data_IF_550253322507
#
_entry.id   IF_550253322507
#
_cell.length_a   1.000
_cell.length_b   1.000
_cell.length_c   1.000
_cell.angle_alpha   90.00
_cell.angle_beta   90.00
_cell.angle_gamma   90.00
#
_symmetry.space_group_name_H-M   'P 1'
#
loop_
_entity.id
_entity.type
_entity.pdbx_description
1 polymer ?
#
# COMPACT_ATOMS: atom_id res chain seq x y z
N UNK A 1 -2.97 -16.55 -8.32
CA UNK A 1 -2.44 -14.87 -8.79
C UNK A 1 -2.82 -14.53 -9.92
N UNK A 2 -3.04 -13.71 -10.39
CA UNK A 2 -3.42 -12.44 -11.14
C UNK A 2 -2.54 -12.33 -11.65
N UNK A 3 -2.53 -12.36 -13.13
CA UNK A 3 -1.67 -12.50 -14.64
C UNK A 3 -1.25 -10.58 -14.41
N UNK A 4 0.11 -10.31 -15.21
CA UNK A 4 0.72 -9.31 -14.88
C UNK A 4 1.61 -8.57 -13.23
N UNK A 5 1.15 -9.79 -12.24
CA UNK A 5 1.82 -9.47 -11.11
C UNK A 5 2.01 -8.41 -10.61
N UNK A 6 3.65 -7.92 -9.82
CA UNK A 6 3.78 -6.65 -9.52
C UNK A 6 3.10 -5.81 -10.20
N UNK A 7 3.17 -5.79 -11.90
CA UNK A 7 2.50 -4.18 -12.20
C UNK A 7 1.22 -4.11 -12.41
N UNK A 8 0.83 -5.21 -12.00
CA UNK A 8 -1.18 -5.23 -11.74
C UNK A 8 -1.28 -4.43 -10.19
N UNK A 9 -0.55 -5.08 -9.48
CA UNK A 9 -0.40 -4.44 -7.70
C UNK A 9 -0.10 -2.65 -7.90
N UNK A 10 0.74 -2.45 -8.51
CA UNK A 10 1.39 -1.07 -9.15
C UNK A 10 0.09 -0.06 -9.49
N UNK A 11 -0.93 -0.64 -10.86
CA UNK A 11 -2.06 -0.05 -11.13
C UNK A 11 -3.19 0.03 -10.04
N UNK A 12 -3.28 -1.41 -8.91
CA UNK A 12 -4.18 -1.35 -7.81
C UNK A 12 -3.83 0.30 -6.82
N UNK A 13 -2.16 -0.04 -6.63
CA UNK A 13 -2.23 0.84 -5.47
C UNK A 13 -1.92 2.09 -5.92
N UNK A 14 -2.02 2.63 -7.14
CA UNK A 14 -2.04 4.17 -7.69
C UNK A 14 -3.16 4.46 -7.85
N UNK A 15 -4.66 3.63 -7.89
CA UNK A 15 -5.95 3.83 -7.81
C UNK A 15 -6.04 4.47 -6.33
N UNK A 16 -5.89 3.57 -5.58
CA UNK A 16 -5.96 4.31 -4.31
C UNK A 16 -5.71 5.44 -3.81
N UNK A 17 -4.39 5.49 -4.10
CA UNK A 17 -3.67 7.11 -4.42
C UNK A 17 -4.30 7.86 -4.74
N UNK A 18 -4.84 7.41 -6.51
CA UNK A 18 -5.33 8.86 -6.97
C UNK A 18 -6.47 9.07 -6.30
N UNK A 19 -7.37 7.91 -5.43
CA UNK A 19 -8.52 8.57 -4.60
C UNK A 19 -8.72 8.42 -3.35
N UNK A 20 -7.39 8.46 -2.47
CA UNK A 20 -6.99 8.05 -1.39
C UNK A 20 -8.31 8.54 -0.20
N UNK A 21 -8.85 10.16 -0.82
CA UNK A 21 -10.30 10.15 0.58
C UNK A 21 -11.10 9.12 0.55
N UNK A 22 -11.68 8.87 -0.71
CA UNK A 22 -12.58 7.90 -0.69
C UNK A 22 -12.53 6.25 0.01
N UNK A 23 -10.75 6.00 0.13
CA UNK A 23 -10.85 4.64 0.63
C UNK A 23 -10.45 4.91 2.49
N UNK A 24 -10.11 6.33 3.22
CA UNK A 24 -10.09 6.30 4.17
C UNK A 24 -11.50 7.07 5.58
N UNK A 25 -11.39 7.28 6.53
CA UNK A 25 -12.54 7.31 7.12
C UNK A 25 -11.83 8.95 7.40
N UNK A 26 -12.87 9.60 7.58
CA UNK A 26 -12.51 11.17 7.51
C UNK A 26 -12.30 11.24 9.45
N UNK A 27 -10.96 11.87 9.53
CA UNK A 27 -10.46 11.63 11.06
C UNK A 27 -10.01 10.53 11.69
N UNK A 28 -10.28 9.23 10.71
CA UNK A 28 -10.04 7.94 11.10
C UNK A 28 -11.63 7.61 11.83
N UNK A 29 -12.60 7.75 12.03
CA UNK A 29 -14.00 7.77 12.84
C UNK A 29 -14.95 8.04 12.41
N UNK A 30 -14.93 8.89 11.44
CA UNK A 30 -16.58 8.91 10.57
C UNK A 30 -16.33 8.68 8.85
N UNK A 31 -17.64 9.30 8.28
CA UNK A 31 -17.71 9.36 7.17
C UNK A 31 -18.44 8.20 6.28
N UNK A 32 -18.53 8.57 4.56
CA UNK A 32 -19.44 7.62 4.31
C UNK A 32 -18.99 6.03 4.43
N UNK A 33 -17.90 5.96 4.58
CA UNK A 33 -17.16 4.26 4.70
C UNK A 33 -17.63 3.46 5.91
N UNK A 34 -18.34 4.79 7.02
CA UNK A 34 -18.97 3.85 8.12
C UNK A 34 -20.03 3.00 7.63
N UNK A 35 -20.94 2.96 6.36
CA UNK A 35 -21.43 2.15 6.01
C UNK A 35 -21.14 1.53 5.17
N UNK A 36 -20.07 1.23 4.63
CA UNK A 36 -19.05 0.82 3.17
C UNK A 36 -19.13 -1.27 3.85
N UNK A 37 -19.36 -1.46 3.01
CA UNK A 37 -19.20 -3.44 2.86
C UNK A 37 -17.95 -3.29 2.38
N UNK A 38 -17.05 -4.76 2.91
CA UNK A 38 -16.18 -5.15 1.89
C UNK A 38 -15.83 -5.38 0.68
N UNK A 39 -17.33 -5.95 0.23
CA UNK A 39 -17.86 -6.09 -0.95
C UNK A 39 -17.93 -4.55 -1.96
N UNK A 40 -18.16 -3.89 -1.23
CA UNK A 40 -18.59 -2.61 -1.99
C UNK A 40 -17.11 -1.59 -1.82
N UNK A 41 -15.91 -2.19 -1.23
CA UNK A 41 -14.78 -1.74 -1.13
C UNK A 41 -13.90 -1.94 -2.32
N UNK A 42 -14.23 -3.51 -2.23
CA UNK A 42 -13.62 -4.11 -3.78
C UNK A 42 -14.37 -3.73 -4.91
N UNK A 43 -15.42 -3.29 -5.31
CA UNK A 43 -16.02 -2.98 -6.33
C UNK A 43 -15.62 -1.72 -6.60
N UNK A 44 -15.44 -0.81 -5.62
CA UNK A 44 -14.77 0.52 -5.77
C UNK A 44 -13.47 0.27 -6.62
N UNK A 45 -13.03 -0.29 -5.91
CA UNK A 45 -11.16 -0.54 -6.25
C UNK A 45 -11.24 -1.28 -7.50
N UNK A 46 -12.04 -2.12 -8.03
CA UNK A 46 -12.30 -2.74 -9.17
C UNK A 46 -12.51 -1.58 -10.22
N UNK A 47 -13.43 -0.87 -10.13
CA UNK A 47 -13.72 0.71 -11.13
C UNK A 47 -13.06 1.00 -11.34
N UNK A 48 -12.18 1.52 -10.18
CA UNK A 48 -11.43 2.74 -10.67
C UNK A 48 -9.65 2.27 -11.19
N UNK A 49 -9.23 0.96 -10.65
CA UNK A 49 -8.17 0.12 -11.41
C UNK A 49 -8.51 -0.44 -12.90
N UNK A 50 -9.43 -0.46 -12.94
CA UNK A 50 -9.75 -1.89 -14.20
C UNK A 50 -9.35 -3.32 -13.99
N UNK A 51 -9.03 -3.67 -12.91
CA UNK A 51 -8.45 -5.03 -12.72
C UNK A 51 -9.32 -5.78 -11.49
N UNK A 52 -9.96 -6.62 -11.84
CA UNK A 52 -10.86 -7.75 -11.66
C UNK A 52 -10.26 -8.61 -10.12
N UNK A 53 -10.38 -8.02 -8.85
CA UNK A 53 -9.98 -8.15 -7.77
C UNK A 53 -11.00 -9.36 -6.42
N UNK A 54 -12.46 -9.40 -7.13
CA UNK A 54 -13.16 -9.92 -6.40
C UNK A 54 -12.85 -11.48 -5.89
N UNK A 55 -12.37 -12.16 -7.12
CA UNK A 55 -12.27 -13.77 -7.45
C UNK A 55 -10.96 -13.81 -6.62
N UNK A 56 -10.16 -12.72 -6.98
CA UNK A 56 -8.74 -12.93 -6.67
C UNK A 56 -8.30 -12.66 -5.20
N UNK A 57 -9.35 -12.04 -4.41
CA UNK A 57 -9.27 -11.21 -2.87
C UNK A 57 -9.56 -12.93 -2.00
N UNK A 58 -10.26 -13.63 -2.73
CA UNK A 58 -10.74 -15.26 -1.82
C UNK A 58 -9.51 -16.27 -1.84
N UNK A 59 -8.47 -15.89 -2.95
CA UNK A 59 -7.40 -16.72 -2.89
C UNK A 59 -6.98 -17.23 -1.41
N UNK A 60 -6.40 -18.42 -0.76
CA UNK A 60 -5.72 -18.36 0.26
C UNK A 60 -4.26 -18.11 0.29
N UNK A 61 -3.76 -17.88 -0.73
CA UNK A 61 -2.21 -16.91 -1.13
C UNK A 61 -2.51 -15.42 -0.60
N UNK A 62 -3.24 -14.15 -0.85
CA UNK A 62 -3.67 -13.27 -0.60
C UNK A 62 -3.24 -13.20 0.52
N UNK A 63 -3.91 -14.08 1.82
CA UNK A 63 -3.93 -14.04 3.33
C UNK A 63 -2.21 -14.27 3.68
N UNK A 64 -1.94 -15.43 3.01
CA UNK A 64 -0.74 -15.59 3.24
C UNK A 64 0.22 -14.31 2.96
N UNK A 65 0.02 -13.96 1.71
CA UNK A 65 0.90 -12.78 1.55
C UNK A 65 1.13 -11.26 2.69
N UNK A 66 -0.35 -11.23 2.68
CA UNK A 66 -1.01 -10.32 3.74
C UNK A 66 0.07 -10.38 5.13
N UNK A 67 0.22 -11.65 5.68
CA UNK A 67 0.67 -12.16 7.06
C UNK A 67 2.11 -12.38 6.69
N UNK A 68 2.58 -12.51 5.60
CA UNK A 68 4.15 -12.26 5.27
C UNK A 68 4.65 -10.63 5.41
N UNK A 69 3.88 -9.93 4.70
CA UNK A 69 4.61 -8.34 4.98
C UNK A 69 3.81 -7.74 6.16
N UNK A 70 2.91 -8.40 6.93
CA UNK A 70 2.72 -7.88 8.56
C UNK A 70 3.89 -8.68 9.54
N UNK A 71 4.03 -9.79 9.33
CA UNK A 71 5.45 -9.96 10.42
C UNK A 71 6.50 -9.76 10.15
N UNK A 72 6.76 -9.34 8.33
CA UNK A 72 8.12 -8.32 8.11
C UNK A 72 8.25 -7.16 8.50
N UNK A 73 7.29 -6.78 8.61
CA UNK A 73 7.31 -5.03 8.88
C UNK A 73 7.24 -4.85 10.81
N UNK A 74 7.05 -6.02 11.36
CA UNK A 74 6.48 -6.34 13.53
C UNK A 74 8.20 -7.02 13.21
N UNK A 75 8.43 -7.89 12.82
CA UNK A 75 10.63 -8.40 12.85
C UNK A 75 11.04 -7.07 12.60
N UNK A 76 11.08 -6.05 11.77
CA UNK A 76 11.95 -4.92 11.67
C UNK A 76 11.50 -3.31 12.65
N UNK A 77 10.44 -3.60 13.14
CA UNK A 77 10.05 -2.33 14.11
C UNK A 77 9.13 -1.63 13.64
N UNK A 78 8.65 -1.61 12.55
CA UNK A 78 8.04 -0.75 11.43
C UNK A 78 6.59 -0.22 12.47
N UNK A 79 6.58 1.13 12.66
CA UNK A 79 5.44 1.51 13.53
C UNK A 79 4.91 2.94 12.83
N UNK A 80 5.61 3.98 12.05
CA UNK A 80 5.10 5.06 11.58
C UNK A 80 5.21 4.67 9.59
N UNK A 81 4.48 5.01 8.84
CA UNK A 81 4.34 5.40 7.22
C UNK A 81 4.62 6.28 6.63
N UNK A 82 5.25 6.82 5.66
CA UNK A 82 6.40 5.72 5.68
C UNK A 82 7.40 5.77 6.55
N UNK A 83 8.79 4.64 6.46
CA UNK A 83 9.37 4.36 7.16
C UNK A 83 10.15 3.49 5.63
N UNK A 84 11.67 4.34 5.66
CA UNK A 84 12.79 3.81 4.55
C UNK A 84 13.61 2.45 5.47
N UNK A 85 13.86 1.68 4.30
CA UNK A 85 14.57 1.02 5.06
C UNK A 85 15.80 0.75 3.67
N UNK A 86 17.18 0.73 3.60
CA UNK A 86 18.45 0.80 2.75
C UNK A 86 19.03 -0.52 2.96
N UNK A 87 19.54 -1.12 2.37
CA UNK A 87 20.51 -1.95 2.54
C UNK A 87 19.49 -3.18 4.42
N UNK A 88 18.62 -3.18 4.19
CA UNK A 88 18.25 -3.85 5.51
C UNK A 88 18.51 -3.44 6.95
N UNK A 89 18.56 -1.76 6.92
CA UNK A 89 18.54 -1.28 7.79
C UNK A 89 17.19 -0.07 8.01
N UNK A 90 16.82 0.43 8.83
CA UNK A 90 16.36 1.46 8.82
C UNK A 90 16.23 2.85 8.47
N UNK A 91 16.46 3.92 7.61
CA UNK A 91 17.19 5.31 7.93
C UNK A 91 16.46 5.88 8.10
N UNK A 92 16.20 6.40 9.45
CA UNK A 92 15.55 7.96 9.65
C UNK A 92 15.68 9.19 8.86
N UNK A 93 16.74 9.19 8.33
CA UNK A 93 17.39 10.74 7.80
C UNK A 93 16.57 10.87 6.58
N UNK A 94 15.78 9.57 5.85
CA UNK A 94 14.95 9.85 4.63
C UNK A 94 13.31 10.35 5.01
N UNK A 95 12.77 10.77 4.23
CA UNK A 95 11.78 11.19 4.67
C UNK A 95 10.74 11.38 3.34
N UNK A 96 8.78 11.61 3.63
CA UNK A 96 8.27 11.66 2.20
C UNK A 96 8.17 12.90 1.72
N UNK A 97 8.82 14.15 2.87
CA UNK A 97 9.12 15.52 2.05
C UNK A 97 10.45 15.82 1.20
N UNK A 98 11.32 14.63 0.94
CA UNK A 98 12.03 14.72 -0.13
C UNK A 98 12.20 14.98 -1.20
N UNK A 99 12.75 15.66 -2.26
CA UNK A 99 13.25 15.62 -3.25
C UNK A 99 13.55 13.63 -3.85
N UNK A 100 13.43 13.67 -5.12
CA UNK A 100 14.55 12.36 -5.64
C UNK A 100 15.77 12.63 -5.68
N UNK A 101 16.55 13.89 -5.66
CA UNK A 101 17.40 14.34 -5.86
C UNK A 101 18.24 13.95 -4.40
N UNK A 102 18.03 14.35 -3.37
CA UNK A 102 17.55 13.93 -1.65
C UNK A 102 18.40 12.56 -1.30
N UNK A 103 17.37 11.89 -1.72
CA UNK A 103 17.45 10.86 -1.92
C UNK A 103 18.28 9.85 -2.40
N UNK A 104 18.84 10.02 -4.05
CA UNK A 104 19.54 10.07 -4.55
C UNK A 104 21.30 10.22 -4.27
N UNK A 105 21.00 11.64 -3.67
CA UNK A 105 22.69 11.86 -2.96
C UNK A 105 22.89 11.28 -1.56
N UNK A 106 21.90 11.00 -0.95
CA UNK A 106 22.06 10.08 0.38
C UNK A 106 22.31 8.43 0.00
N UNK A 107 21.57 7.93 -0.97
CA UNK A 107 21.36 6.43 -0.96
C UNK A 107 23.25 6.09 -1.89
N UNK A 108 23.80 7.14 -2.80
CA UNK A 108 24.33 7.17 -3.44
C UNK A 108 25.78 7.90 -3.60
N UNK A 109 26.47 7.90 -2.65
CA UNK A 109 27.36 9.33 -2.45
C UNK A 109 28.52 8.86 -3.28
N UNK A 110 29.40 9.94 -3.47
CA UNK A 110 30.52 10.13 -4.51
C UNK A 110 31.77 9.02 -4.02
#
# INVERSE_FOLDING_TARGET
MLDGGRQTARTVMAAIADHREEFEFTDHCEGPNMQATPAEIIRRLEDYSGVQLAEAFTFPEATQAMKWQARYSRQNGIHVSPTFMVDGLIDPALSSGDSVEQWKAHLFPA
#
